data_IF_732358598468
#
_entry.id   IF_732358598468
#
_cell.length_a   1.000
_cell.length_b   1.000
_cell.length_c   1.000
_cell.angle_alpha   90.00
_cell.angle_beta   90.00
_cell.angle_gamma   90.00
#
_symmetry.space_group_name_H-M   'P 1'
#
loop_
_entity.id
_entity.type
_entity.pdbx_description
1 polymer ?
#
# COMPACT_ATOMS: atom_id res chain seq x y z
N UNK A 1 -14.01 1.36 28.22
CA UNK A 1 -14.14 1.56 26.74
C UNK A 1 -14.00 0.87 25.46
N UNK A 2 -14.63 1.21 24.42
CA UNK A 2 -14.77 -0.22 23.43
C UNK A 2 -13.49 -0.13 22.55
N UNK A 3 -12.70 -0.97 22.65
CA UNK A 3 -11.40 -0.80 21.41
C UNK A 3 -12.27 -1.13 20.36
N UNK A 4 -12.55 -0.16 19.37
CA UNK A 4 -12.70 -0.56 18.02
C UNK A 4 -11.65 -0.80 17.26
N UNK A 5 -11.66 -1.60 16.59
CA UNK A 5 -10.32 -2.17 15.89
C UNK A 5 -10.42 -1.36 14.74
N UNK A 6 -9.59 -0.32 13.87
CA UNK A 6 -9.74 -0.19 12.59
C UNK A 6 -8.67 -1.04 11.76
N UNK A 7 -8.90 -0.39 10.58
CA UNK A 7 -8.17 -1.25 9.66
C UNK A 7 -7.51 -0.68 8.69
N UNK A 8 -5.67 -1.78 8.51
CA UNK A 8 -5.21 -0.91 7.12
C UNK A 8 -5.24 -1.52 6.18
N UNK A 9 -5.20 -1.30 5.04
CA UNK A 9 -5.27 -1.82 4.39
C UNK A 9 -3.77 -1.73 3.40
N UNK A 10 -2.98 -2.65 2.69
CA UNK A 10 -1.93 -3.71 2.55
C UNK A 10 -2.53 -3.92 1.26
N UNK A 11 -1.80 -3.06 0.27
CA UNK A 11 -2.33 -3.42 -1.94
C UNK A 11 -0.70 -3.92 -1.78
N UNK A 12 -0.69 -5.19 -2.59
CA UNK A 12 0.31 -5.91 -3.11
C UNK A 12 0.22 -6.22 -4.92
N UNK A 13 1.03 -5.49 -5.26
CA UNK A 13 0.25 -5.41 -6.92
C UNK A 13 1.66 -5.65 -7.74
N UNK A 14 0.97 -6.23 -8.98
CA UNK A 14 1.67 -6.33 -10.30
C UNK A 14 1.01 -5.34 -11.52
N UNK A 15 2.13 -4.29 -11.72
CA UNK A 15 1.59 -3.52 -12.45
C UNK A 15 1.75 -3.49 -14.17
N UNK A 16 2.21 -4.63 -14.67
CA UNK A 16 2.48 -4.87 -15.66
C UNK A 16 3.78 -3.70 -16.72
N UNK A 17 3.96 -2.99 -16.03
CA UNK A 17 4.71 -1.87 -16.31
C UNK A 17 6.26 -1.96 -17.07
N UNK A 18 7.53 -1.51 -17.81
CA UNK A 18 7.83 -2.28 -17.90
C UNK A 18 9.14 -2.75 -17.24
N UNK A 19 9.14 -1.73 -16.01
CA UNK A 19 10.03 -2.39 -14.59
C UNK A 19 9.42 -3.61 -14.22
N UNK A 20 8.18 -3.56 -13.56
CA UNK A 20 7.29 -4.64 -13.05
C UNK A 20 7.62 -5.49 -14.06
N UNK A 21 7.51 -5.44 -15.33
CA UNK A 21 8.13 -6.83 -15.83
C UNK A 21 9.50 -7.27 -15.73
N UNK A 22 10.47 -6.52 -16.27
CA UNK A 22 12.07 -7.04 -15.57
C UNK A 22 11.94 -7.31 -14.13
N UNK A 23 11.50 -6.72 -12.96
CA UNK A 23 11.21 -7.13 -11.83
C UNK A 23 10.94 -8.43 -11.42
N UNK A 24 9.55 -9.05 -12.32
CA UNK A 24 9.02 -9.97 -12.24
C UNK A 24 9.92 -11.17 -12.81
N UNK A 25 11.16 -10.88 -14.24
CA UNK A 25 11.48 -12.01 -14.92
C UNK A 25 12.79 -12.00 -14.23
N UNK A 26 13.23 -10.88 -13.29
CA UNK A 26 14.55 -11.27 -12.84
C UNK A 26 14.44 -11.87 -11.15
N UNK A 27 13.27 -11.43 -10.45
CA UNK A 27 12.93 -12.22 -9.10
C UNK A 27 12.37 -13.08 -8.97
N UNK A 28 11.52 -13.67 -10.46
CA UNK A 28 10.44 -14.35 -10.20
C UNK A 28 9.34 -14.30 -9.48
N UNK A 29 9.02 -13.11 -8.85
CA UNK A 29 8.12 -12.63 -7.98
C UNK A 29 6.83 -12.31 -8.50
N UNK A 30 5.88 -13.22 -8.14
CA UNK A 30 4.84 -12.64 -8.60
C UNK A 30 4.13 -11.27 -8.79
N UNK A 31 4.47 -10.58 -7.67
CA UNK A 31 3.44 -9.32 -6.86
C UNK A 31 5.49 -8.44 -6.49
N UNK A 32 5.15 -7.30 -7.25
CA UNK A 32 6.41 -6.47 -6.91
C UNK A 32 6.76 -4.92 -6.81
N UNK A 33 5.15 -4.36 -5.85
CA UNK A 33 5.20 -3.25 -5.55
C UNK A 33 4.04 -3.56 -4.68
N UNK A 34 4.07 -2.89 -3.48
CA UNK A 34 3.43 -2.48 -2.24
C UNK A 34 2.78 -1.25 -1.91
N UNK A 35 1.83 -0.93 -1.71
CA UNK A 35 1.07 0.43 -1.39
C UNK A 35 0.41 0.10 0.38
N UNK A 36 0.01 0.75 0.62
CA UNK A 36 -0.43 1.30 2.06
C UNK A 36 -2.10 2.34 1.84
N UNK A 37 -2.93 1.76 2.64
CA UNK A 37 -4.01 2.94 2.29
C UNK A 37 -4.86 2.80 3.45
N UNK A 38 -5.67 3.65 4.72
CA UNK A 38 -6.16 3.78 5.89
C UNK A 38 -7.74 3.89 5.28
N UNK A 39 -8.01 3.76 4.03
CA UNK A 39 -9.44 3.19 3.75
C UNK A 39 -10.07 1.87 2.38
N UNK A 40 -10.74 1.34 2.73
CA UNK A 40 -11.87 0.13 2.16
C UNK A 40 -11.75 0.09 1.00
N UNK A 41 -11.85 1.78 0.58
CA UNK A 41 -12.05 2.18 -0.94
C UNK A 41 -10.68 2.04 -1.90
N UNK A 42 -9.40 2.16 -1.49
CA UNK A 42 -8.23 2.23 -1.88
C UNK A 42 -8.00 3.50 -2.69
N UNK A 43 -8.89 4.89 -2.18
CA UNK A 43 -8.78 6.05 -3.26
C UNK A 43 -7.42 6.49 -3.17
N UNK A 44 -6.81 6.09 -1.71
CA UNK A 44 -5.89 7.25 -1.14
C UNK A 44 -4.90 5.92 -1.13
N UNK A 45 -3.96 5.23 -1.63
CA UNK A 45 -2.59 4.79 -1.37
C UNK A 45 -1.14 5.25 -1.04
N UNK A 46 -0.96 4.97 -0.52
CA UNK A 46 0.42 5.39 0.08
C UNK A 46 1.66 4.29 -0.54
N UNK A 47 3.23 5.04 -1.14
CA UNK A 47 4.25 4.08 -2.12
C UNK A 47 5.05 4.85 -1.89
N UNK A 48 6.55 4.40 -1.87
CA UNK A 48 6.94 4.92 -2.89
C UNK A 48 7.39 4.18 -4.21
N UNK A 49 7.39 5.07 -4.91
CA UNK A 49 6.73 4.86 -6.76
C UNK A 49 7.51 5.97 -7.26
N UNK A 50 7.25 5.61 -8.95
CA UNK A 50 7.36 6.82 -10.21
C UNK A 50 6.26 7.98 -9.58
N UNK A 51 6.62 9.27 -9.35
CA UNK A 51 6.73 10.39 -9.45
C UNK A 51 5.63 10.94 -10.54
N UNK A 52 6.35 10.51 -11.58
CA UNK A 52 6.05 10.68 -13.09
C UNK A 52 5.51 9.34 -13.65
N UNK A 53 4.56 8.71 -14.56
CA UNK A 53 4.38 7.56 -15.02
C UNK A 53 5.20 7.56 -16.38
N UNK A 54 5.45 8.32 -16.82
CA UNK A 54 6.78 8.56 -17.96
C UNK A 54 8.21 8.40 -17.72
N UNK A 55 8.05 8.88 -16.72
CA UNK A 55 10.29 9.07 -16.00
C UNK A 55 10.01 7.83 -14.98
N UNK A 56 10.90 6.86 -15.10
CA UNK A 56 11.35 5.61 -14.50
C UNK A 56 12.29 6.39 -13.32
N UNK A 57 12.75 7.19 -13.41
CA UNK A 57 14.32 7.47 -12.69
C UNK A 57 13.41 8.84 -11.35
N UNK A 58 12.50 9.21 -12.11
CA UNK A 58 12.10 10.14 -11.21
C UNK A 58 10.97 9.90 -9.77
N UNK A 59 11.79 8.86 -9.22
CA UNK A 59 10.85 8.06 -7.82
C UNK A 59 10.95 8.69 -6.49
N UNK A 60 9.83 8.26 -5.44
CA UNK A 60 9.81 8.79 -4.31
C UNK A 60 8.57 8.66 -3.74
N UNK A 61 7.81 9.43 -2.35
CA UNK A 61 6.78 8.96 -1.55
C UNK A 61 5.85 9.60 -2.33
N UNK A 62 4.39 8.91 -3.07
CA UNK A 62 3.71 9.23 -3.79
C UNK A 62 2.43 8.88 -3.37
N UNK A 63 0.97 9.25 -3.47
CA UNK A 63 -0.57 8.71 -3.92
C UNK A 63 -0.64 8.24 -4.48
N UNK A 64 -0.87 6.84 -4.64
CA UNK A 64 -1.48 6.55 -5.95
C UNK A 64 -2.93 6.08 -5.48
N UNK A 65 -3.89 6.22 -7.19
CA UNK A 65 -5.06 5.57 -6.98
C UNK A 65 -5.70 4.69 -8.15
N UNK A 66 -6.91 3.97 -7.91
CA UNK A 66 -6.54 3.32 -9.15
C UNK A 66 -7.35 3.59 -9.91
N UNK A 67 -8.32 4.76 -9.60
CA UNK A 67 -8.79 6.19 -11.19
C UNK A 67 -7.63 6.93 -11.42
N UNK A 68 -6.53 7.30 -11.20
CA UNK A 68 -5.42 8.11 -11.68
C UNK A 68 -4.33 7.37 -12.11
N UNK A 69 -3.29 8.00 -12.47
CA UNK A 69 -2.47 7.72 -12.50
C UNK A 69 -1.50 6.30 -13.27
N UNK A 70 -0.49 5.71 -12.29
CA UNK A 70 -0.43 4.31 -13.30
C UNK A 70 -1.23 3.38 -12.82
N UNK A 71 -2.36 3.20 -11.82
CA UNK A 71 -2.76 2.00 -11.75
C UNK A 71 -4.27 2.32 -12.88
N UNK A 72 -4.49 3.25 -13.18
CA UNK A 72 -5.71 3.93 -14.45
C UNK A 72 -5.15 3.01 -15.79
N UNK A 73 -3.83 3.72 -16.14
CA UNK A 73 -3.30 3.62 -17.19
C UNK A 73 -3.36 2.44 -17.01
N UNK A 74 -2.51 1.16 -16.37
CA UNK A 74 -2.73 -0.23 -16.60
C UNK A 74 -3.67 -1.18 -15.85
N UNK A 75 -4.56 -1.05 -16.29
CA UNK A 75 -6.03 -1.48 -15.99
C UNK A 75 -5.99 -2.63 -15.94
N UNK A 76 -5.17 -3.72 -16.62
CA UNK A 76 -4.86 -5.23 -15.98
C UNK A 76 -3.67 -5.84 -14.73
N UNK A 77 -3.59 -4.48 -13.78
CA UNK A 77 -3.00 -4.22 -12.83
C UNK A 77 -3.70 -5.09 -12.16
N UNK A 78 -2.97 -6.53 -11.20
CA UNK A 78 -3.45 -7.75 -10.66
C UNK A 78 -2.71 -7.40 -8.94
N UNK A 79 -3.83 -7.42 -8.17
CA UNK A 79 -3.23 -7.27 -6.38
C UNK A 79 -3.79 -8.26 -5.85
N UNK A 80 -3.50 -8.26 -4.89
CA UNK A 80 -3.84 -8.77 -3.34
C UNK A 80 -4.15 -7.94 -2.00
N UNK A 81 -5.46 -7.41 -1.76
CA UNK A 81 -5.94 -6.77 -0.90
C UNK A 81 -5.80 -7.09 0.77
N UNK A 82 -4.83 -7.09 1.71
CA UNK A 82 -5.03 -7.60 3.04
C UNK A 82 -5.11 -6.64 4.08
N UNK A 83 -5.86 -7.24 4.78
CA UNK A 83 -6.54 -6.29 6.00
C UNK A 83 -6.10 -6.24 6.93
N UNK A 84 -5.69 -5.48 7.91
CA UNK A 84 -4.67 -5.93 8.73
C UNK A 84 -5.00 -4.58 10.16
N UNK A 85 -5.70 -5.40 11.33
CA UNK A 85 -6.09 -5.03 12.28
C UNK A 85 -5.17 -4.68 13.06
N UNK A 86 -5.59 -3.03 13.35
CA UNK A 86 -4.83 -1.91 14.09
C UNK A 86 -5.79 -1.69 15.09
N UNK A 87 -5.29 -0.75 16.16
CA UNK A 87 -5.27 -0.49 17.68
C UNK A 87 -6.09 1.15 16.28
N UNK A 88 -6.97 1.82 17.65
CA UNK A 88 -7.32 3.09 17.23
C UNK A 88 -6.00 4.29 17.48
N UNK A 89 -4.79 3.89 17.96
CA UNK A 89 -3.82 4.66 18.42
C UNK A 89 -2.56 4.59 17.56
N UNK A 90 -2.73 2.81 16.96
CA UNK A 90 -1.47 2.77 15.71
C UNK A 90 -2.11 2.78 14.82
N UNK A 91 -3.43 3.16 14.05
CA UNK A 91 -3.37 4.23 12.81
C UNK A 91 -3.86 5.44 12.96
N UNK A 92 -4.11 6.24 14.53
CA UNK A 92 -3.87 7.24 14.30
C UNK A 92 -2.46 7.96 14.14
N UNK A 93 -1.24 7.04 14.91
CA UNK A 93 0.04 7.05 14.37
C UNK A 93 0.51 6.97 13.13
N UNK A 94 -0.15 5.85 12.35
CA UNK A 94 0.02 5.71 10.67
C UNK A 94 -0.62 6.56 10.13
N UNK A 95 -1.74 7.53 10.10
CA UNK A 95 -1.89 8.27 9.55
C UNK A 95 -1.28 9.84 9.63
N UNK A 96 -0.54 10.41 11.28
CA UNK A 96 0.05 11.25 11.18
C UNK A 96 2.07 11.55 10.62
N UNK A 97 1.82 10.04 10.59
CA UNK A 97 3.44 9.58 9.94
C UNK A 97 3.10 9.61 8.11
N UNK A 98 2.04 9.50 7.75
CA UNK A 98 1.75 9.57 6.42
C UNK A 98 1.46 11.00 6.06
N UNK A 99 0.76 11.97 6.81
CA UNK A 99 0.94 13.03 6.73
C UNK A 99 1.77 13.80 6.53
N UNK A 100 2.69 13.19 7.80
CA UNK A 100 4.17 14.18 7.33
C UNK A 100 4.96 14.00 6.55
N UNK A 101 4.62 12.77 5.95
CA UNK A 101 5.66 12.18 4.83
C UNK A 101 5.32 12.79 3.83
N UNK A 102 3.85 13.06 3.62
CA UNK A 102 3.40 13.78 1.96
C UNK A 102 3.92 15.30 2.36
N UNK A 103 3.06 15.55 3.52
CA UNK A 103 4.41 16.76 3.60
C UNK A 103 5.34 17.43 3.30
N UNK A 104 6.50 16.63 3.65
CA UNK A 104 7.99 16.64 3.31
C UNK A 104 8.42 15.77 2.28
N UNK A 105 7.24 15.37 1.30
CA UNK A 105 7.49 14.56 0.47
C UNK A 105 8.71 14.60 -0.60
N UNK A 106 9.32 16.29 -0.97
CA UNK A 106 10.19 16.30 -2.04
C UNK A 106 11.52 15.56 -1.65
N UNK A 107 11.85 15.97 -0.14
CA UNK A 107 12.60 15.12 0.81
C UNK A 107 12.97 13.39 0.63
N UNK A 108 12.17 13.22 0.23
CA UNK A 108 11.96 11.52 -0.04
C UNK A 108 12.20 11.16 -1.06
N UNK A 109 13.38 10.27 -1.62
CA UNK A 109 13.75 9.61 -2.60
C UNK A 109 13.60 8.05 -2.98
N UNK A 110 13.41 8.38 -3.95
CA UNK A 110 13.51 6.34 -4.60
C UNK A 110 14.75 5.59 -4.21
N UNK A 111 14.98 4.49 -3.31
CA UNK A 111 16.13 3.92 -3.54
C UNK A 111 16.63 2.99 -4.73
N UNK A 112 16.83 3.39 -5.37
CA UNK A 112 17.33 2.63 -6.96
C UNK A 112 18.71 1.48 -6.39
N UNK A 113 19.47 2.07 -5.47
CA UNK A 113 20.45 1.25 -5.59
C UNK A 113 20.08 -0.11 -4.48
N UNK A 114 19.72 0.64 -3.56
CA UNK A 114 19.35 -0.50 -2.86
C UNK A 114 18.37 -1.54 -2.95
N UNK A 115 17.61 -1.18 -4.17
CA UNK A 115 16.48 -2.42 -4.86
C UNK A 115 17.23 -3.17 -5.72
N UNK A 116 18.33 -2.40 -6.26
CA UNK A 116 19.31 -3.37 -7.10
C UNK A 116 20.25 -4.18 -5.91
N UNK A 117 21.26 -3.88 -5.37
CA UNK A 117 21.83 -4.40 -3.79
C UNK A 117 20.46 -5.55 -3.06
N UNK A 118 19.52 -5.35 -3.10
CA UNK A 118 18.66 -6.13 -2.44
C UNK A 118 18.30 -7.26 -3.51
N UNK A 119 18.58 -6.96 -4.94
CA UNK A 119 18.54 -8.36 -5.43
C UNK A 119 19.70 -9.02 -5.56
N UNK A 120 20.87 -8.79 -4.71
CA UNK A 120 22.08 -9.20 -4.62
C UNK A 120 22.23 -9.68 -2.84
N UNK A 121 21.27 -9.47 -2.37
CA UNK A 121 20.92 -10.14 -0.74
C UNK A 121 21.71 -8.87 -0.25
N UNK A 122 22.00 -7.93 -0.67
CA UNK A 122 22.41 -6.93 0.01
C UNK A 122 22.28 -5.83 0.43
N UNK A 123 22.31 -5.67 1.87
CA UNK A 123 21.26 -4.20 2.57
C UNK A 123 21.88 -3.15 2.56
N UNK A 124 21.19 -1.68 1.75
CA UNK A 124 21.71 -1.25 1.49
C UNK A 124 20.47 0.07 1.87
N UNK A 125 20.68 1.02 2.73
CA UNK A 125 19.60 1.85 3.19
C UNK A 125 20.57 3.49 3.51
N UNK A 126 19.57 4.41 2.94
CA UNK A 126 19.97 5.73 2.72
C UNK A 126 18.55 6.47 3.67
N UNK A 127 19.24 7.20 4.27
CA UNK A 127 17.89 8.22 4.80
C UNK A 127 16.68 8.80 3.84
N UNK A 128 15.81 9.03 4.33
CA UNK A 128 14.60 9.49 3.41
C UNK A 128 14.46 8.72 1.67
N UNK A 129 15.56 7.23 1.78
CA UNK A 129 15.42 6.44 0.23
C UNK A 129 14.82 5.79 0.76
N UNK A 130 13.66 5.33 0.28
CA UNK A 130 13.18 3.82 0.23
C UNK A 130 12.60 3.27 -1.23
N UNK A 131 12.58 2.02 -1.17
CA UNK A 131 11.76 1.78 -2.05
C UNK A 131 10.40 0.84 -1.57
N UNK A 132 9.21 1.02 -2.19
CA UNK A 132 8.32 0.66 -2.00
C UNK A 132 7.77 -0.52 -0.84
N UNK A 133 8.34 -1.96 -0.67
CA UNK A 133 8.21 -2.84 0.68
C UNK A 133 9.29 -2.50 1.38
N UNK A 134 10.60 -2.12 1.56
CA UNK A 134 11.02 -0.75 2.88
C UNK A 134 10.24 -0.10 3.49
N UNK A 135 9.19 0.71 2.94
CA UNK A 135 8.48 1.90 3.51
C UNK A 135 7.63 1.26 3.85
N UNK A 136 6.76 0.30 3.31
CA UNK A 136 5.87 -0.33 3.84
C UNK A 136 5.99 -1.12 5.33
N UNK A 137 7.17 -2.01 5.16
CA UNK A 137 7.89 -2.99 6.34
C UNK A 137 8.08 -1.58 7.70
N UNK A 138 8.67 -0.68 6.78
CA UNK A 138 9.32 0.36 8.22
C UNK A 138 8.18 1.23 8.82
N UNK A 139 6.91 2.03 8.00
CA UNK A 139 5.83 2.03 8.97
C UNK A 139 5.33 1.15 9.79
N UNK A 140 5.10 0.03 9.55
CA UNK A 140 4.27 -0.95 10.03
C UNK A 140 5.00 -0.97 11.41
N UNK A 141 6.47 -1.59 11.22
CA UNK A 141 7.55 -1.84 11.89
C UNK A 141 7.26 -0.12 13.36
N UNK A 142 7.36 1.11 12.58
CA UNK A 142 7.18 2.33 13.55
C UNK A 142 6.28 2.08 14.55
N UNK A 143 4.62 2.04 13.67
CA UNK A 143 3.76 2.10 14.62
C UNK A 143 3.23 0.63 15.15
N UNK A 144 4.27 0.10 15.32
CA UNK A 144 4.50 -1.54 16.20
C UNK A 144 3.27 -2.37 16.11
N UNK A 145 2.49 -2.35 15.00
CA UNK A 145 1.66 -3.76 13.97
C UNK A 145 2.16 -5.13 14.73
N UNK A 146 0.79 -5.64 14.66
CA UNK A 146 1.31 -7.10 15.62
C UNK A 146 2.03 -8.03 14.22
N UNK A 147 2.97 -8.59 14.64
CA UNK A 147 3.18 -9.70 13.25
C UNK A 147 4.65 -9.05 12.97
N UNK A 148 5.34 -7.96 12.98
CA UNK A 148 5.91 -7.67 12.29
C UNK A 148 7.41 -8.31 12.87
N UNK A 149 7.86 -8.69 13.90
CA UNK A 149 8.71 -10.19 13.97
C UNK A 149 8.62 -11.27 13.15
N UNK A 150 7.67 -11.25 12.04
CA UNK A 150 6.95 -12.74 11.06
C UNK A 150 8.84 -11.73 9.63
N UNK A 151 8.90 -10.68 9.59
CA UNK A 151 9.08 -9.85 8.59
C UNK A 151 10.82 -9.94 8.49
N UNK A 152 11.56 -10.71 8.71
CA UNK A 152 12.65 -11.84 9.63
C UNK A 152 13.93 -11.25 8.67
N UNK A 153 13.70 -10.67 7.71
CA UNK A 153 14.33 -9.93 6.51
C UNK A 153 14.62 -8.41 6.53
N UNK A 154 16.04 -8.03 6.42
CA UNK A 154 16.45 -6.79 5.92
C UNK A 154 16.44 -6.19 4.88
N UNK A 155 15.64 -7.04 4.14
CA UNK A 155 15.49 -6.83 2.74
C UNK A 155 13.76 -7.69 2.58
N UNK A 156 13.29 -6.07 2.86
CA UNK A 156 11.51 -7.04 2.77
C UNK A 156 10.86 -6.94 1.51
N UNK A 157 10.73 -8.13 1.03
CA UNK A 157 9.68 -8.23 -0.54
C UNK A 157 8.40 -7.94 -0.22
N UNK A 158 7.72 -7.68 -1.40
CA UNK A 158 5.50 -6.77 -1.22
C UNK A 158 5.30 -8.44 -0.81
N UNK A 159 5.95 -9.82 -1.49
CA UNK A 159 5.40 -10.97 -0.79
C UNK A 159 5.26 -11.51 0.38
N UNK A 160 6.60 -10.41 1.34
CA UNK A 160 6.21 -11.29 2.82
C UNK A 160 5.31 -11.00 3.27
N UNK A 161 4.61 -10.04 2.92
CA UNK A 161 4.10 -9.35 4.08
C UNK A 161 2.64 -9.92 4.00
N UNK A 162 2.39 -11.12 3.43
CA UNK A 162 1.29 -12.56 3.71
C UNK A 162 1.75 -12.79 4.52
N UNK A 163 3.16 -12.99 5.28
CA UNK A 163 3.35 -13.45 6.72
C UNK A 163 2.58 -12.98 8.11
N UNK A 164 2.17 -11.59 7.83
CA UNK A 164 1.48 -10.86 8.97
C UNK A 164 0.45 -11.23 9.37
N UNK A 165 0.02 -11.04 10.20
CA UNK A 165 -1.71 -11.54 10.57
C UNK A 165 -2.79 -10.21 10.02
N UNK A 166 -3.19 -10.94 8.85
CA UNK A 166 -3.94 -10.61 7.73
C UNK A 166 -5.38 -11.33 7.42
N UNK A 167 -6.12 -10.87 7.15
CA UNK A 167 -7.43 -10.88 6.35
C UNK A 167 -7.32 -10.89 4.82
N UNK A 168 -7.43 -11.87 3.93
CA UNK A 168 -7.47 -11.49 2.58
C UNK A 168 -8.43 -11.25 2.01
N UNK A 169 -8.97 -10.05 1.88
CA UNK A 169 -10.20 -9.39 0.98
C UNK A 169 -10.36 -9.62 -0.27
N UNK A 170 -8.94 -9.88 -0.45
CA UNK A 170 -9.63 -9.66 -2.89
C UNK A 170 -8.63 -10.08 -2.92
N UNK A 171 -8.03 -10.76 -4.57
CA UNK A 171 -7.33 -11.17 -5.35
C UNK A 171 -8.03 -11.06 -6.72
N UNK A 172 -6.94 -10.51 -7.80
CA UNK A 172 -8.18 -10.11 -8.44
C UNK A 172 -7.49 -8.86 -9.81
N UNK A 173 -8.17 -8.06 -10.28
CA UNK A 173 -7.77 -6.65 -10.92
C UNK A 173 -8.38 -5.58 -9.93
N UNK A 174 -7.44 -4.65 -9.74
CA UNK A 174 -7.49 -3.29 -9.23
C UNK A 174 -8.76 -2.31 -9.15
N UNK A 175 -8.86 -2.64 -10.80
CA UNK A 175 -10.21 -1.87 -11.15
C UNK A 175 -11.51 -2.55 -10.99
N UNK A 176 -11.42 -4.36 -10.25
CA UNK A 176 -13.01 -4.92 -10.00
C UNK A 176 -12.92 -4.66 -8.67
N UNK A 177 -12.27 -4.45 -7.67
CA UNK A 177 -12.24 -4.16 -6.65
C UNK A 177 -12.81 -2.76 -6.03
N UNK A 178 -12.23 -2.32 -6.85
CA UNK A 178 -12.82 -0.62 -6.56
C UNK A 178 -14.16 -0.60 -7.34
N UNK A 179 -14.42 -1.37 -8.17
CA UNK A 179 -16.03 -1.67 -8.58
C UNK A 179 -16.85 -1.90 -7.90
N UNK A 180 -17.02 -3.18 -7.42
CA UNK A 180 -17.45 -3.48 -6.50
C UNK A 180 -17.76 -3.24 -4.68
N UNK A 181 -16.76 -2.12 -4.30
CA UNK A 181 -16.57 -1.64 -3.41
C UNK A 181 -17.53 -0.04 -3.10
N UNK A 182 -17.23 0.13 -4.51
CA UNK A 182 -18.52 1.66 -4.70
C UNK A 182 -19.84 0.94 -4.60
N UNK A 183 -20.37 -0.24 -4.95
CA UNK A 183 -21.40 -0.78 -4.94
C UNK A 183 -21.92 -0.65 -3.78
N UNK A 184 -21.00 -1.38 -2.49
CA UNK A 184 -21.24 -1.60 -1.64
C UNK A 184 -21.81 -0.32 -0.21
N UNK A 185 -20.84 0.33 -0.80
CA UNK A 185 -20.65 1.67 -0.21
C UNK A 185 -22.06 2.85 -0.38
N UNK A 186 -22.67 2.22 -1.65
CA UNK A 186 -23.89 3.42 -2.14
C UNK A 186 -24.96 2.70 -0.95
N UNK A 187 -24.96 0.91 -0.93
CA UNK A 187 -26.20 0.27 -0.23
C UNK A 187 -26.05 1.09 1.37
N UNK A 188 -24.96 0.66 1.53
CA UNK A 188 -24.72 1.23 3.23
C UNK A 188 -24.96 2.39 3.69
N UNK A 189 -24.87 4.14 2.14
CA UNK A 189 -25.41 4.79 2.53
C UNK A 189 -26.68 5.36 2.49
N UNK A 190 -26.87 4.47 1.71
CA UNK A 190 -28.80 4.55 1.29
C UNK A 190 -29.37 4.14 2.35
N UNK A 191 -28.77 2.94 3.57
CA UNK A 191 -29.16 2.29 4.43
C UNK A 191 -28.97 2.94 5.78
N UNK A 192 -28.07 4.03 5.99
CA UNK A 192 -28.40 5.19 6.92
C UNK A 192 -28.98 6.59 6.55
N UNK A 193 -29.44 6.93 5.30
CA UNK A 193 -30.17 7.65 5.04
C UNK A 193 -31.41 7.70 5.39
N UNK A 194 -31.88 6.11 5.60
CA UNK A 194 -33.12 6.08 5.82
C UNK A 194 -33.80 6.13 7.13
N UNK A 195 -33.01 6.42 7.40
CA UNK A 195 -33.28 5.98 9.13
C UNK A 195 -33.06 7.44 9.80
N UNK A 196 -32.49 8.75 9.54
CA UNK A 196 -32.96 10.24 9.83
C UNK A 196 -33.93 10.73 9.10
N UNK A 197 -35.00 10.27 8.02
CA UNK A 197 -36.06 10.54 8.05
C UNK A 197 -37.54 10.12 8.70
N UNK A 198 -37.40 10.12 10.12
CA UNK A 198 -38.60 9.60 10.57
C UNK A 198 -38.39 10.48 12.28
N UNK A 199 -38.99 11.44 12.55
CA UNK A 199 -39.81 11.72 13.41
C UNK A 199 -40.34 12.92 13.26
N UNK A 200 -41.68 13.59 14.29
CA UNK A 200 -42.61 14.58 13.55
C UNK A 200 -42.15 15.94 13.57
#
# INVERSE_FOLDING_TARGET
>A
MSNQNKQLYIVISQTGTLLSRILKQITGAEYNHASISLSRDLERMYSFGRRHPYNPFWGGFVIESPRTGTFKRFSETKVLVLSVSVTEEQHAELKEMLDVMWKRRRKYSYNYIGLCLAYFHVVWKQEDCYYCSEFVGELLTKSRVDGMEQLRSSIIQPMQFLRVPHTLLYCGKLREYVSNTCSEGICEDATNRTVHRRLP
#
